data_IF_753867615158
#
_entry.id   IF_753867615158
#
_cell.length_a   1.000
_cell.length_b   1.000
_cell.length_c   1.000
_cell.angle_alpha   90.00
_cell.angle_beta   90.00
_cell.angle_gamma   90.00
#
_symmetry.space_group_name_H-M   'P 1'
#
loop_
_entity.id
_entity.type
_entity.pdbx_description
1 polymer ?
#
# COMPACT_ATOMS: atom_id res chain seq x y z
N UNK A 1 -36.43 0.72 -24.63
CA UNK A 1 -35.99 2.07 -25.02
C UNK A 1 -36.03 4.10 -24.27
N UNK A 2 -35.12 3.53 -23.55
CA UNK A 2 -34.51 5.03 -23.06
C UNK A 2 -33.10 4.88 -21.96
N UNK A 3 -31.93 5.44 -22.73
CA UNK A 3 -30.91 5.76 -22.53
C UNK A 3 -30.63 6.36 -21.32
N UNK A 4 -30.16 6.16 -19.99
CA UNK A 4 -29.48 7.13 -18.95
C UNK A 4 -28.27 7.02 -18.61
N UNK A 5 -27.73 8.71 -19.51
CA UNK A 5 -26.78 8.96 -19.55
C UNK A 5 -25.98 9.54 -18.28
N UNK A 6 -24.85 8.83 -17.60
CA UNK A 6 -24.30 9.60 -16.46
C UNK A 6 -23.91 10.61 -16.46
N UNK A 7 -24.31 11.48 -15.43
CA UNK A 7 -24.48 12.31 -15.46
C UNK A 7 -22.84 12.59 -14.76
N UNK A 8 -21.52 13.20 -14.90
CA UNK A 8 -20.47 13.19 -14.14
C UNK A 8 -20.60 14.85 -13.60
N UNK A 9 -20.23 15.03 -12.48
CA UNK A 9 -20.30 16.47 -11.48
C UNK A 9 -19.04 17.38 -12.24
N UNK A 10 -20.10 18.70 -12.83
CA UNK A 10 -19.75 19.41 -13.79
C UNK A 10 -18.87 20.53 -12.73
N UNK A 11 -18.47 20.46 -10.89
CA UNK A 11 -18.07 21.37 -10.20
C UNK A 11 -16.41 21.32 -10.68
N UNK A 12 -16.07 20.35 -10.94
CA UNK A 12 -14.28 20.09 -10.94
C UNK A 12 -13.68 21.04 -12.51
N UNK A 13 -14.17 21.29 -13.17
CA UNK A 13 -14.15 21.90 -14.54
C UNK A 13 -13.90 23.39 -14.60
N UNK A 14 -14.99 24.00 -14.07
CA UNK A 14 -15.21 25.70 -13.40
C UNK A 14 -13.58 26.05 -12.60
N UNK A 15 -12.88 24.96 -11.93
CA UNK A 15 -11.65 25.62 -11.28
C UNK A 15 -10.43 26.15 -11.79
N UNK A 16 -10.31 25.34 -13.06
CA UNK A 16 -9.20 25.47 -13.78
C UNK A 16 -9.16 26.53 -14.71
N UNK A 17 -10.59 26.51 -14.93
CA UNK A 17 -10.50 28.07 -16.01
C UNK A 17 -10.52 29.40 -15.76
N UNK A 18 -10.40 29.48 -14.43
CA UNK A 18 -10.34 30.93 -13.68
C UNK A 18 -8.84 31.02 -13.44
N UNK A 19 -7.82 30.26 -13.07
CA UNK A 19 -6.25 30.48 -13.41
C UNK A 19 -5.90 31.03 -14.26
N UNK A 20 -6.19 30.48 -15.23
CA UNK A 20 -5.43 30.39 -16.59
C UNK A 20 -6.24 32.07 -17.32
N UNK A 21 -7.02 32.89 -16.83
CA UNK A 21 -6.98 33.85 -17.11
C UNK A 21 -6.68 34.98 -16.68
N UNK A 22 -5.99 35.12 -15.24
CA UNK A 22 -5.40 35.92 -14.45
C UNK A 22 -3.86 36.10 -14.43
N UNK A 23 -3.13 35.20 -15.30
CA UNK A 23 -1.98 35.56 -15.92
C UNK A 23 -1.64 36.56 -16.84
N UNK A 24 -2.68 36.38 -17.62
CA UNK A 24 -2.47 37.45 -18.85
C UNK A 24 -2.06 38.70 -19.07
N UNK A 25 -2.39 39.29 -17.67
CA UNK A 25 -2.39 40.99 -17.37
C UNK A 25 -1.31 41.71 -16.56
N UNK A 26 -0.15 41.06 -17.08
CA UNK A 26 0.51 41.67 -16.25
C UNK A 26 2.28 42.20 -17.05
N UNK A 27 1.89 41.76 -18.60
CA UNK A 27 2.92 42.54 -19.18
C UNK A 27 2.55 43.19 -20.78
N UNK A 28 2.61 44.42 -20.12
CA UNK A 28 2.77 46.01 -20.67
C UNK A 28 3.34 46.46 -19.56
N UNK A 29 4.43 46.28 -19.58
CA UNK A 29 5.55 47.93 -19.12
C UNK A 29 7.10 47.61 -19.93
N UNK A 30 6.23 48.54 -20.85
CA UNK A 30 7.22 49.05 -21.91
C UNK A 30 7.97 50.35 -21.29
N UNK A 31 9.01 49.82 -20.69
CA UNK A 31 9.96 51.15 -20.97
C UNK A 31 11.26 50.77 -21.12
N UNK A 32 11.49 51.95 -22.32
CA UNK A 32 12.30 51.76 -23.04
C UNK A 32 13.46 52.16 -22.26
N UNK A 33 14.40 51.07 -21.37
CA UNK A 33 15.81 51.39 -21.13
C UNK A 33 16.21 49.67 -21.69
N UNK A 34 17.38 50.17 -22.72
CA UNK A 34 18.23 49.11 -22.86
C UNK A 34 19.38 49.09 -21.72
N UNK A 35 19.40 49.21 -20.95
CA UNK A 35 20.38 49.10 -19.83
C UNK A 35 19.75 48.11 -18.91
N UNK A 36 20.60 46.65 -19.06
CA UNK A 36 20.63 45.55 -18.78
C UNK A 36 20.04 44.15 -18.78
N UNK A 37 20.02 44.12 -20.61
CA UNK A 37 19.35 42.67 -21.33
C UNK A 37 20.77 42.05 -21.10
N UNK A 38 21.10 40.96 -20.01
CA UNK A 38 21.43 39.99 -20.17
C UNK A 38 21.46 39.49 -22.06
N UNK A 39 22.62 39.48 -22.72
CA UNK A 39 22.39 38.99 -23.69
C UNK A 39 22.82 37.23 -23.62
N UNK A 40 21.77 36.60 -23.62
CA UNK A 40 21.87 34.88 -23.44
C UNK A 40 22.69 34.56 -24.65
N UNK A 41 23.83 33.89 -24.45
CA UNK A 41 24.29 33.15 -25.53
C UNK A 41 23.54 31.70 -25.95
N UNK A 42 22.63 31.80 -26.62
CA UNK A 42 21.89 30.76 -27.40
C UNK A 42 22.41 30.23 -28.78
N UNK A 43 23.45 30.36 -28.66
CA UNK A 43 24.26 29.75 -29.95
C UNK A 43 24.20 27.92 -29.38
N UNK A 44 23.65 27.13 -30.34
CA UNK A 44 23.96 25.90 -30.66
C UNK A 44 25.19 25.25 -30.20
N UNK A 45 25.21 24.86 -28.90
CA UNK A 45 26.35 24.08 -27.99
C UNK A 45 26.82 22.89 -28.84
N UNK A 46 28.04 22.74 -28.85
CA UNK A 46 28.74 21.26 -29.45
C UNK A 46 27.70 20.39 -28.75
N UNK A 47 28.10 18.96 -29.44
CA UNK A 47 26.92 17.79 -29.10
C UNK A 47 27.74 17.04 -27.34
N UNK A 48 27.08 16.32 -26.89
CA UNK A 48 27.73 15.57 -25.76
C UNK A 48 28.44 14.36 -26.38
N UNK A 49 29.25 14.05 -25.74
CA UNK A 49 30.65 12.75 -25.85
C UNK A 49 30.34 11.63 -25.15
N UNK A 50 31.27 10.62 -25.24
CA UNK A 50 31.20 9.56 -24.31
C UNK A 50 30.52 8.93 -23.70
N UNK A 51 29.03 8.71 -24.34
CA UNK A 51 27.70 8.32 -24.41
C UNK A 51 28.10 6.68 -23.97
N UNK A 52 27.66 6.15 -23.14
CA UNK A 52 27.85 4.83 -22.83
C UNK A 52 26.22 4.66 -21.93
N UNK A 53 25.75 3.45 -22.41
CA UNK A 53 24.77 3.06 -21.36
C UNK A 53 24.70 1.65 -20.84
N UNK A 54 23.89 1.66 -19.62
CA UNK A 54 23.30 0.47 -19.04
C UNK A 54 22.21 -0.35 -18.81
N UNK A 55 22.12 -1.72 -18.65
CA UNK A 55 20.92 -1.94 -18.47
C UNK A 55 20.57 -1.78 -17.01
N UNK A 56 19.53 -2.19 -16.57
CA UNK A 56 18.60 -2.22 -15.09
C UNK A 56 17.41 -2.59 -15.69
N UNK A 57 16.57 -3.28 -14.44
CA UNK A 57 15.49 -4.00 -14.16
C UNK A 57 14.34 -3.05 -14.75
N UNK A 58 13.85 -3.06 -16.13
CA UNK A 58 12.79 -1.90 -16.51
C UNK A 58 13.25 -0.36 -16.69
N UNK A 59 14.57 -0.53 -16.56
CA UNK A 59 14.85 0.78 -16.81
C UNK A 59 16.16 0.90 -17.41
N UNK A 60 16.79 2.09 -17.89
CA UNK A 60 18.30 2.07 -18.40
C UNK A 60 18.85 3.74 -17.99
N UNK A 61 20.27 2.72 -17.90
CA UNK A 61 21.64 4.32 -17.77
C UNK A 61 21.80 4.43 -18.39
N UNK A 62 22.04 5.94 -18.33
CA UNK A 62 22.52 6.64 -19.47
C UNK A 62 23.82 7.68 -19.01
N UNK A 63 24.85 7.34 -19.50
CA UNK A 63 26.52 8.10 -18.81
C UNK A 63 26.87 8.56 -19.66
N UNK A 64 26.93 10.10 -20.25
CA UNK A 64 28.02 10.87 -21.04
C UNK A 64 28.75 12.55 -20.54
N UNK A 65 29.38 12.69 -21.11
CA UNK A 65 30.39 14.03 -21.12
C UNK A 65 29.94 15.20 -21.33
N UNK A 66 29.59 16.45 -20.93
CA UNK A 66 28.95 17.66 -21.55
C UNK A 66 29.88 18.33 -22.14
N UNK A 67 29.30 19.15 -22.78
CA UNK A 67 30.28 19.99 -23.71
C UNK A 67 31.07 20.70 -22.95
N UNK A 68 31.79 21.49 -23.44
CA UNK A 68 32.18 22.99 -22.55
C UNK A 68 32.21 23.94 -23.58
N UNK A 69 30.76 23.98 -24.14
CA UNK A 69 30.63 25.37 -25.01
C UNK A 69 29.68 26.20 -24.27
N UNK A 70 29.82 27.37 -23.67
CA UNK A 70 29.45 28.52 -22.60
C UNK A 70 27.56 28.48 -23.01
N UNK A 71 27.23 28.16 -23.98
CA UNK A 71 26.15 28.04 -24.42
C UNK A 71 25.26 27.26 -23.89
N UNK A 72 25.89 26.30 -23.63
CA UNK A 72 25.61 24.49 -22.49
C UNK A 72 24.48 24.84 -21.50
N UNK A 73 23.29 24.27 -21.61
CA UNK A 73 22.52 24.63 -20.34
C UNK A 73 22.38 23.32 -19.69
N UNK A 74 21.64 22.36 -20.34
CA UNK A 74 21.05 21.29 -20.59
C UNK A 74 21.18 19.98 -21.15
N UNK A 75 21.08 18.57 -20.97
CA UNK A 75 21.04 17.30 -22.04
C UNK A 75 19.76 17.47 -22.09
N UNK A 76 18.97 17.41 -23.43
CA UNK A 76 17.46 16.53 -23.44
C UNK A 76 17.66 15.40 -23.83
N UNK A 77 17.37 14.43 -23.59
CA UNK A 77 16.71 12.85 -24.05
C UNK A 77 15.43 12.55 -24.20
N UNK A 78 15.30 12.29 -25.47
CA UNK A 78 14.16 11.65 -26.03
C UNK A 78 14.01 10.33 -26.21
N UNK A 79 12.89 9.49 -26.05
CA UNK A 79 12.77 7.97 -26.00
C UNK A 79 11.26 7.95 -26.67
N UNK A 80 11.03 6.58 -26.56
CA UNK A 80 9.64 6.34 -26.68
C UNK A 80 9.15 5.55 -25.40
N UNK A 81 7.91 5.65 -24.76
CA UNK A 81 7.78 4.71 -23.56
C UNK A 81 7.14 3.78 -24.15
N UNK A 82 6.74 2.59 -23.22
CA UNK A 82 6.28 1.55 -23.06
C UNK A 82 4.78 1.12 -24.18
N UNK A 83 4.13 2.72 -23.77
CA UNK A 83 2.71 2.73 -24.47
C UNK A 83 2.60 3.73 -25.76
N UNK A 84 4.00 3.39 -26.19
CA UNK A 84 4.45 4.04 -27.48
C UNK A 84 4.34 5.61 -27.92
N UNK A 85 4.28 6.46 -26.59
CA UNK A 85 4.15 7.72 -26.39
C UNK A 85 5.67 8.47 -26.11
N UNK A 86 6.12 8.96 -27.27
CA UNK A 86 7.27 10.11 -27.32
C UNK A 86 7.49 10.58 -26.06
N UNK A 87 8.53 11.08 -25.14
CA UNK A 87 8.55 11.35 -24.18
C UNK A 87 10.30 11.98 -24.55
N UNK A 88 10.33 12.44 -22.85
CA UNK A 88 12.05 13.67 -23.13
C UNK A 88 11.94 13.90 -21.39
N UNK A 89 13.64 13.81 -21.20
CA UNK A 89 13.91 14.00 -19.79
C UNK A 89 14.94 14.89 -20.39
N UNK A 90 14.95 16.09 -19.07
CA UNK A 90 15.82 17.29 -19.26
C UNK A 90 16.65 17.07 -18.37
N UNK A 91 18.21 16.86 -18.30
CA UNK A 91 18.93 16.44 -17.34
C UNK A 91 20.09 18.53 -17.11
N UNK A 92 19.52 19.50 -16.13
CA UNK A 92 20.71 20.46 -15.93
C UNK A 92 22.46 20.21 -15.80
N UNK A 93 22.83 20.94 -16.45
CA UNK A 93 24.24 21.12 -16.68
C UNK A 93 24.72 20.68 -15.37
N UNK A 94 24.29 21.40 -14.10
CA UNK A 94 24.94 21.20 -12.85
C UNK A 94 24.41 20.03 -12.16
N UNK A 95 23.98 19.09 -12.79
CA UNK A 95 23.97 17.49 -11.94
C UNK A 95 24.93 16.64 -12.93
N UNK A 96 25.98 17.33 -13.75
CA UNK A 96 26.92 16.41 -13.61
C UNK A 96 28.43 16.52 -12.68
N UNK A 97 29.53 16.15 -12.62
CA UNK A 97 30.36 16.40 -12.05
C UNK A 97 31.09 17.33 -12.08
N UNK A 98 32.73 16.77 -11.04
CA UNK A 98 33.70 18.19 -11.73
C UNK A 98 34.26 17.56 -13.14
N UNK A 99 34.03 16.57 -13.64
CA UNK A 99 34.47 16.18 -14.83
C UNK A 99 33.59 16.51 -16.16
N UNK A 100 32.44 17.02 -16.01
CA UNK A 100 31.62 17.30 -16.24
C UNK A 100 30.89 15.65 -16.99
N UNK A 101 31.49 14.90 -15.87
CA UNK A 101 29.91 13.90 -16.37
C UNK A 101 28.36 13.66 -15.90
N UNK A 102 27.90 13.74 -17.03
CA UNK A 102 26.41 13.31 -16.09
C UNK A 102 25.65 12.13 -16.38
N UNK A 103 24.82 11.72 -15.32
CA UNK A 103 24.45 10.38 -15.21
C UNK A 103 22.64 10.36 -15.44
N UNK A 104 21.41 10.01 -16.39
CA UNK A 104 20.30 9.65 -16.56
C UNK A 104 20.04 8.31 -16.26
N UNK A 105 18.76 8.11 -15.18
CA UNK A 105 17.72 6.86 -15.49
C UNK A 105 16.92 6.85 -15.83
N UNK A 106 16.58 6.44 -16.94
CA UNK A 106 15.02 6.40 -17.57
C UNK A 106 14.52 4.81 -17.41
N UNK A 107 13.13 5.66 -16.47
CA UNK A 107 12.57 4.11 -16.37
C UNK A 107 11.18 3.66 -17.04
N UNK A 108 10.52 2.78 -16.19
CA UNK A 108 9.11 2.53 -16.79
C UNK A 108 9.44 1.58 -18.35
N UNK A 109 10.34 1.25 -18.38
CA UNK A 109 10.08 -0.42 -19.70
C UNK A 109 9.24 -1.26 -19.34
N UNK A 110 8.07 -1.90 -19.95
CA UNK A 110 7.42 -2.90 -19.50
C UNK A 110 8.36 -4.23 -20.13
N UNK A 111 9.30 -4.51 -20.35
CA UNK A 111 9.89 -5.82 -21.60
C UNK A 111 11.30 -5.21 -21.72
N UNK A 112 12.07 -6.78 -22.59
CA UNK A 112 13.41 -6.26 -22.86
C UNK A 112 13.79 -5.43 -23.96
N UNK A 113 12.95 -5.02 -24.63
CA UNK A 113 12.65 -4.90 -25.90
C UNK A 113 14.08 -3.56 -26.30
N UNK A 114 14.85 -3.62 -27.14
CA UNK A 114 15.75 -2.67 -27.16
C UNK A 114 15.07 -0.90 -27.61
N UNK A 115 15.15 -0.05 -26.88
CA UNK A 115 15.06 1.47 -26.46
C UNK A 115 16.13 2.04 -27.69
N UNK A 116 15.78 3.18 -27.57
CA UNK A 116 16.64 4.25 -28.45
C UNK A 116 16.51 5.33 -28.23
N UNK A 117 17.47 6.13 -27.74
CA UNK A 117 17.92 7.53 -26.81
C UNK A 117 18.52 8.60 -28.11
N UNK A 118 17.74 9.30 -27.98
CA UNK A 118 18.30 10.66 -28.73
C UNK A 118 19.03 11.96 -27.63
N UNK A 119 20.03 12.03 -27.22
CA UNK A 119 20.76 12.97 -26.66
C UNK A 119 21.04 14.09 -27.32
N UNK A 120 20.26 15.57 -26.81
CA UNK A 120 20.67 16.65 -27.53
C UNK A 120 21.19 17.63 -26.49
N UNK A 121 22.67 18.53 -26.53
CA UNK A 121 23.34 19.01 -25.97
C UNK A 121 22.25 20.33 -26.55
N UNK A 122 21.92 21.22 -25.74
CA UNK A 122 20.53 21.90 -25.50
C UNK A 122 21.34 23.65 -25.01
N UNK A 123 21.14 24.92 -25.94
CA UNK A 123 20.70 26.40 -25.20
C UNK A 123 20.10 26.33 -24.14
N UNK A 124 19.58 27.53 -23.89
CA UNK A 124 18.86 28.33 -23.20
C UNK A 124 17.47 28.30 -23.99
N UNK A 125 18.06 28.09 -24.79
CA UNK A 125 16.03 27.85 -25.73
C UNK A 125 15.99 26.59 -26.11
N UNK A 126 17.15 25.82 -25.85
CA UNK A 126 16.74 24.59 -26.70
C UNK A 126 17.29 24.38 -28.45
N UNK A 127 18.39 25.65 -28.68
CA UNK A 127 19.14 25.49 -29.84
C UNK A 127 20.33 24.41 -29.45
N UNK A 128 20.48 23.35 -30.05
CA UNK A 128 21.52 22.09 -30.35
C UNK A 128 21.84 22.23 -32.13
N UNK A 129 23.19 21.09 -31.90
CA UNK A 129 23.63 20.84 -33.09
C UNK A 129 22.99 19.18 -33.43
N UNK A 130 21.92 18.74 -33.45
CA UNK A 130 21.44 17.41 -33.61
C UNK A 130 22.07 16.39 -32.56
N UNK A 131 21.26 15.25 -32.35
CA UNK A 131 20.98 14.44 -31.29
C UNK A 131 22.59 13.54 -31.92
N UNK A 132 22.82 12.64 -30.44
CA UNK A 132 23.59 11.17 -30.41
C UNK A 132 22.65 10.45 -29.99
N UNK A 133 22.49 9.50 -30.98
CA UNK A 133 21.96 8.28 -30.51
C UNK A 133 22.52 7.19 -30.38
N UNK A 134 22.05 6.49 -28.95
CA UNK A 134 22.24 5.15 -28.66
C UNK A 134 21.14 4.31 -28.23
N UNK A 135 21.80 3.44 -27.87
CA UNK A 135 20.25 1.92 -27.91
C UNK A 135 20.85 0.90 -26.98
N UNK A 136 20.15 0.64 -25.90
CA UNK A 136 20.11 -0.53 -25.25
C UNK A 136 18.90 -0.89 -24.91
N UNK A 137 18.74 -2.59 -24.57
CA UNK A 137 17.72 -3.40 -24.12
C UNK A 137 17.82 -3.42 -22.47
N UNK A 138 16.35 -2.81 -21.83
CA UNK A 138 16.75 -2.89 -20.18
C UNK A 138 16.30 -4.15 -19.78
N UNK A 139 16.59 -4.72 -18.81
CA UNK A 139 16.56 -5.63 -18.48
C UNK A 139 15.45 -6.23 -17.85
N UNK A 140 15.00 -7.49 -17.76
CA UNK A 140 13.49 -7.88 -17.25
C UNK A 140 12.96 -7.25 -15.96
N UNK A 141 11.73 -6.54 -15.95
CA UNK A 141 11.32 -5.57 -15.44
C UNK A 141 10.81 -6.21 -13.56
N UNK A 142 10.85 -5.52 -12.90
CA UNK A 142 10.88 -6.39 -11.61
C UNK A 142 9.90 -6.57 -11.08
N UNK A 143 8.72 -6.27 -11.96
CA UNK A 143 7.03 -6.51 -12.02
C UNK A 143 6.83 -7.91 -12.68
N UNK A 144 7.58 -8.26 -13.98
CA UNK A 144 7.78 -9.30 -14.60
C UNK A 144 8.28 -10.50 -14.02
N UNK A 145 9.11 -10.16 -13.41
CA UNK A 145 9.89 -11.13 -12.39
C UNK A 145 9.24 -11.74 -11.16
N UNK A 146 8.54 -10.58 -10.35
CA UNK A 146 8.06 -11.13 -9.40
C UNK A 146 6.61 -11.81 -9.63
N UNK A 147 6.05 -11.50 -10.84
CA UNK A 147 5.10 -12.27 -11.16
C UNK A 147 5.06 -13.72 -11.29
N UNK A 148 6.07 -13.73 -12.05
CA UNK A 148 6.46 -15.75 -12.10
C UNK A 148 7.13 -15.94 -10.79
N UNK A 149 6.71 -15.91 -9.59
CA UNK A 149 6.81 -16.45 -8.15
C UNK A 149 6.07 -16.81 -7.52
N UNK A 150 4.61 -15.68 -7.53
CA UNK A 150 3.45 -15.86 -7.46
C UNK A 150 3.03 -17.54 -7.21
N UNK A 151 2.63 -17.89 -6.19
CA UNK A 151 1.68 -19.11 -6.19
C UNK A 151 0.42 -18.44 -4.94
N UNK A 152 -0.97 -18.91 -5.23
CA UNK A 152 -1.82 -19.12 -4.20
C UNK A 152 -2.75 -20.02 -3.75
N UNK A 153 -2.54 -20.05 -2.61
CA UNK A 153 -3.08 -21.50 -1.75
C UNK A 153 -4.55 -21.04 -0.77
N UNK A 154 -5.26 -22.46 -0.87
CA UNK A 154 -6.22 -21.93 -0.11
C UNK A 154 -5.96 -21.59 1.36
N UNK A 155 -6.59 -20.70 1.92
CA UNK A 155 -7.04 -20.45 3.56
C UNK A 155 -8.06 -20.15 4.32
N UNK A 156 -8.43 -19.83 5.71
CA UNK A 156 -9.39 -19.72 5.98
C UNK A 156 -9.91 -18.31 5.39
N UNK A 157 -11.19 -17.88 4.97
CA UNK A 157 -11.48 -16.84 4.72
C UNK A 157 -11.28 -16.33 3.62
N UNK A 158 -10.47 -17.00 2.76
CA UNK A 158 -9.62 -16.29 1.66
C UNK A 158 -8.36 -17.31 0.92
N UNK A 159 -7.18 -16.82 0.02
CA UNK A 159 -6.67 -17.24 -0.02
C UNK A 159 -5.02 -16.56 0.58
N UNK A 160 -4.42 -17.36 0.36
CA UNK A 160 -2.25 -17.13 0.79
C UNK A 160 -1.78 -16.91 -0.14
N UNK A 161 -1.23 -15.52 -0.35
CA UNK A 161 -0.95 -15.41 -2.09
C UNK A 161 1.15 -15.37 -1.05
N UNK A 162 1.56 -16.47 -2.11
CA UNK A 162 3.14 -15.98 -1.84
C UNK A 162 3.36 -15.60 -3.14
N UNK A 163 4.76 -14.79 -2.47
CA UNK A 163 6.11 -14.07 -3.61
C UNK A 163 7.12 -13.67 -3.46
N UNK A 164 7.92 -13.21 -4.00
CA UNK A 164 8.98 -13.00 -3.33
C UNK A 164 9.88 -11.73 -4.55
N UNK A 165 9.94 -10.49 -3.83
CA UNK A 165 10.38 -9.52 -5.05
C UNK A 165 11.74 -9.47 -4.54
N UNK A 166 12.95 -9.31 -5.28
CA UNK A 166 14.43 -9.50 -4.93
C UNK A 166 14.75 -8.54 -5.37
N UNK A 167 14.06 -7.35 -6.04
CA UNK A 167 14.40 -6.46 -6.31
C UNK A 167 14.31 -5.37 -5.24
N UNK A 168 14.89 -4.14 -5.73
CA UNK A 168 15.15 -2.68 -4.56
C UNK A 168 13.92 -1.62 -5.12
N UNK A 169 13.00 -2.54 -5.61
CA UNK A 169 11.51 -1.46 -5.88
C UNK A 169 10.12 -2.33 -5.55
N UNK A 170 9.46 -1.32 -5.13
CA UNK A 170 7.96 -1.81 -5.01
C UNK A 170 7.52 -2.13 -6.42
N UNK A 171 6.47 -3.22 -6.23
CA UNK A 171 5.93 -3.99 -6.85
C UNK A 171 4.20 -4.12 -6.44
N UNK A 172 2.80 -3.85 -7.19
CA UNK A 172 1.92 -3.89 -6.74
C UNK A 172 1.52 -5.36 -7.37
N UNK A 173 0.63 -6.40 -6.25
CA UNK A 173 0.09 -7.12 -6.75
C UNK A 173 -1.45 -7.28 -6.96
N UNK A 174 -2.11 -7.02 -8.40
CA UNK A 174 -3.31 -7.10 -8.15
C UNK A 174 -4.48 -8.78 -8.41
N UNK A 175 -5.21 -8.33 -7.97
CA UNK A 175 -6.59 -9.05 -7.77
C UNK A 175 -7.48 -9.13 -8.61
N UNK A 176 -8.18 -9.74 -9.47
CA UNK A 176 -9.82 -9.99 -9.46
C UNK A 176 -10.01 -11.32 -9.17
N UNK A 177 -11.09 -11.74 -8.79
CA UNK A 177 -11.90 -12.91 -8.74
C UNK A 177 -13.38 -12.31 -8.20
N UNK A 178 -13.92 -13.74 -8.43
CA UNK A 178 -15.20 -14.37 -8.67
C UNK A 178 -16.09 -15.67 -8.59
N UNK A 179 -16.66 -15.94 -7.45
CA UNK A 179 -17.16 -17.50 -7.60
C UNK A 179 -17.43 -18.01 -9.12
N UNK A 180 -16.92 -19.45 -9.31
CA UNK A 180 -17.55 -19.81 -10.39
C UNK A 180 -19.05 -20.22 -10.65
N UNK A 181 -19.87 -20.52 -9.48
CA UNK A 181 -20.98 -20.42 -9.58
C UNK A 181 -21.69 -18.92 -9.87
N UNK A 182 -20.88 -17.86 -9.30
CA UNK A 182 -22.32 -16.64 -9.48
C UNK A 182 -20.75 -15.77 -9.88
N UNK A 183 -21.44 -15.04 -11.05
CA UNK A 183 -20.04 -14.17 -11.46
C UNK A 183 -20.19 -12.67 -10.45
N UNK A 184 -21.81 -12.40 -9.49
CA UNK A 184 -22.25 -11.28 -9.15
C UNK A 184 -21.56 -11.10 -7.68
N UNK A 185 -20.93 -12.34 -7.12
CA UNK A 185 -19.79 -12.39 -6.02
C UNK A 185 -18.71 -12.09 -6.44
N UNK A 186 -18.13 -10.66 -6.80
CA UNK A 186 -17.09 -10.49 -6.99
C UNK A 186 -16.37 -9.69 -6.75
N UNK A 187 -14.94 -9.21 -6.63
CA UNK A 187 -14.21 -8.18 -6.15
C UNK A 187 -13.25 -8.02 -6.70
N UNK A 188 -12.14 -6.96 -5.93
CA UNK A 188 -10.74 -6.85 -6.57
C UNK A 188 -10.54 -6.38 -5.63
N UNK A 189 -8.96 -6.54 -5.02
CA UNK A 189 -7.60 -6.05 -4.62
C UNK A 189 -6.55 -5.79 -4.94
N UNK A 190 -5.90 -4.68 -4.78
CA UNK A 190 -4.48 -4.33 -4.55
C UNK A 190 -3.55 -4.32 -3.34
N UNK A 191 -2.23 -4.77 -3.55
CA UNK A 191 -1.67 -4.39 -2.66
C UNK A 191 0.01 -4.60 -2.77
N UNK A 192 0.91 -3.39 -2.00
CA UNK A 192 2.14 -3.03 -2.58
C UNK A 192 3.15 -4.53 -1.89
N UNK A 193 4.28 -4.97 -2.38
CA UNK A 193 5.15 -5.39 -2.19
C UNK A 193 6.31 -4.81 -2.59
N UNK A 194 6.97 -4.54 -0.90
CA UNK A 194 8.47 -3.65 -0.81
C UNK A 194 9.42 -4.54 -1.73
N UNK A 195 10.56 -3.35 -2.09
CA UNK A 195 11.65 -3.99 -2.00
C UNK A 195 12.28 -5.50 -1.50
N UNK A 196 13.36 -6.07 -2.02
CA UNK A 196 13.87 -7.30 -0.84
C UNK A 196 12.69 -7.51 0.02
N UNK A 197 11.58 -8.02 -0.40
CA UNK A 197 10.77 -8.93 0.37
C UNK A 197 10.42 -9.91 0.23
N UNK A 198 9.49 -10.84 0.66
CA UNK A 198 8.76 -12.02 0.51
C UNK A 198 7.07 -12.08 1.41
N UNK A 199 5.98 -13.02 0.30
CA UNK A 199 5.15 -13.49 1.42
C UNK A 199 5.86 -14.10 2.12
N UNK A 200 4.69 -15.39 2.74
CA UNK A 200 3.07 -15.46 2.32
C UNK A 200 2.10 -13.69 2.52
N UNK A 201 0.96 -13.45 2.16
CA UNK A 201 0.09 -12.22 2.78
C UNK A 201 -1.26 -13.19 2.49
N UNK A 202 -2.26 -12.98 3.17
CA UNK A 202 -3.53 -13.72 3.43
C UNK A 202 -4.44 -12.08 2.76
N UNK A 203 -5.21 -12.78 1.85
CA UNK A 203 -5.87 -11.87 1.06
C UNK A 203 -7.26 -12.81 1.31
N UNK A 204 -8.43 -11.61 2.09
CA UNK A 204 -9.64 -12.05 2.34
C UNK A 204 -10.74 -11.79 0.68
N UNK A 205 -11.35 -12.83 0.26
CA UNK A 205 -12.03 -12.58 -1.09
C UNK A 205 -13.34 -12.08 -1.04
N UNK A 206 -13.76 -10.76 -0.30
CA UNK A 206 -14.62 -10.06 -0.28
C UNK A 206 -15.47 -9.60 -1.47
N UNK A 207 -17.02 -10.09 -1.47
CA UNK A 207 -17.80 -9.21 -2.50
C UNK A 207 -19.03 -8.45 -1.74
N UNK A 208 -19.02 -8.15 -0.35
CA UNK A 208 -19.81 -7.05 -0.30
C UNK A 208 -19.37 -6.56 1.45
N UNK A 209 -19.99 -5.90 2.29
CA UNK A 209 -19.80 -5.75 3.46
C UNK A 209 -19.57 -7.19 4.33
N UNK A 210 -19.12 -7.30 5.23
CA UNK A 210 -18.69 -8.68 5.45
C UNK A 210 -19.15 -10.22 4.93
N UNK A 211 -19.25 -10.08 3.61
CA UNK A 211 -19.33 -11.34 2.70
C UNK A 211 -18.10 -11.67 2.20
N UNK A 212 -17.96 -12.85 2.05
CA UNK A 212 -16.54 -13.46 1.93
C UNK A 212 -16.84 -14.90 0.82
N UNK A 213 -15.93 -14.81 -0.15
CA UNK A 213 -16.13 -16.65 -0.95
C UNK A 213 -15.28 -17.38 0.27
N UNK A 214 -15.95 -18.52 0.16
CA UNK A 214 -15.52 -19.32 1.11
C UNK A 214 -15.94 -21.02 1.31
N UNK A 215 -15.41 -21.59 0.94
CA UNK A 215 -16.09 -23.51 0.84
C UNK A 215 -17.03 -23.64 -0.82
N UNK A 216 -16.63 -22.28 -1.62
CA UNK A 216 -16.80 -22.42 -3.20
C UNK A 216 -15.82 -22.38 -3.74
N UNK A 217 -16.07 -23.05 -5.03
CA UNK A 217 -14.52 -22.54 -6.06
C UNK A 217 -14.40 -21.14 -6.63
N UNK A 218 -13.59 -20.34 -6.61
CA UNK A 218 -13.52 -19.29 -7.15
C UNK A 218 -12.15 -19.08 -8.22
N UNK A 219 -12.38 -18.17 -9.20
CA UNK A 219 -11.91 -17.72 -10.21
C UNK A 219 -10.93 -16.41 -9.67
N UNK A 220 -9.72 -16.62 -10.00
CA UNK A 220 -8.54 -15.38 -10.08
C UNK A 220 -7.95 -15.05 -10.64
N UNK A 221 -7.56 -13.56 -10.80
CA UNK A 221 -6.99 -13.31 -12.12
C UNK A 221 -5.96 -12.64 -11.47
N UNK A 222 -4.58 -12.80 -11.63
CA UNK A 222 -3.62 -12.60 -10.43
C UNK A 222 -2.43 -11.89 -11.99
N UNK A 223 -2.07 -10.17 -11.31
CA UNK A 223 -1.01 -9.98 -11.79
C UNK A 223 -0.03 -9.09 -11.24
N UNK A 224 1.09 -8.33 -11.37
CA UNK A 224 1.73 -8.02 -11.16
C UNK A 224 2.21 -6.62 -11.99
N UNK A 225 1.64 -5.39 -11.04
CA UNK A 225 1.97 -4.44 -11.89
C UNK A 225 3.30 -3.05 -11.43
N UNK A 226 3.66 -1.91 -11.80
CA UNK A 226 5.03 -1.19 -11.61
C UNK A 226 4.24 0.45 -11.45
N UNK A 227 4.81 0.98 -10.69
CA UNK A 227 4.30 2.75 -10.66
C UNK A 227 3.76 2.90 -12.11
N UNK A 228 4.25 2.24 -13.36
CA UNK A 228 4.36 3.26 -14.42
C UNK A 228 2.86 2.67 -15.29
N UNK A 229 1.88 1.78 -14.56
CA UNK A 229 0.86 1.08 -15.18
C UNK A 229 1.11 0.26 -16.31
N UNK A 230 2.72 -0.40 -16.19
CA UNK A 230 2.60 -1.42 -16.96
C UNK A 230 2.21 -2.77 -16.13
N UNK A 231 1.76 -3.87 -16.54
CA UNK A 231 1.50 -5.31 -15.67
C UNK A 231 1.92 -6.50 -16.66
N UNK A 232 1.99 -7.52 -15.80
CA UNK A 232 2.57 -8.53 -16.42
C UNK A 232 0.99 -9.22 -16.89
N UNK A 233 1.44 -10.38 -18.13
CA UNK A 233 0.08 -11.32 -17.99
C UNK A 233 -0.57 -11.51 -16.82
N UNK A 234 -1.60 -11.35 -16.94
CA UNK A 234 -3.25 -11.81 -15.98
C UNK A 234 -2.62 -13.65 -15.89
N UNK A 235 -2.36 -13.68 -14.50
CA UNK A 235 -2.70 -15.44 -14.54
C UNK A 235 -4.33 -15.90 -14.08
N UNK A 236 -4.95 -16.92 -14.67
CA UNK A 236 -6.20 -17.49 -14.25
C UNK A 236 -6.11 -18.16 -13.49
N UNK A 237 -6.56 -18.54 -12.26
CA UNK A 237 -6.49 -19.36 -11.01
C UNK A 237 -7.82 -20.10 -10.68
N UNK A 238 -7.58 -21.15 -9.98
CA UNK A 238 -9.30 -21.93 -9.51
C UNK A 238 -8.76 -22.12 -8.39
N UNK A 239 -8.86 -22.12 -6.90
CA UNK A 239 -9.07 -22.18 -5.69
C UNK A 239 -10.16 -22.12 -4.81
N UNK A 240 -10.33 -22.57 -4.15
CA UNK A 240 -11.52 -22.99 -2.78
C UNK A 240 -11.02 -22.76 -1.85
N UNK A 241 -10.95 -21.21 -1.18
CA UNK A 241 -11.00 -20.87 0.06
C UNK A 241 -11.53 -21.88 0.98
N UNK A 242 -10.98 -21.75 2.51
CA UNK A 242 -11.35 -22.69 3.50
C UNK A 242 -12.65 -21.63 3.90
N UNK A 243 -13.88 -22.60 4.16
CA UNK A 243 -14.51 -22.08 4.80
C UNK A 243 -14.37 -21.28 6.62
N UNK A 244 -14.40 -20.12 6.57
CA UNK A 244 -14.02 -19.60 8.28
C UNK A 244 -15.24 -19.42 8.70
N UNK A 245 -15.79 -20.16 10.11
CA UNK A 245 -16.93 -20.02 10.88
C UNK A 245 -16.45 -19.36 11.61
N UNK A 246 -17.66 -18.64 12.50
CA UNK A 246 -17.44 -17.82 13.84
C UNK A 246 -17.26 -18.86 15.08
N UNK A 247 -16.34 -18.60 15.37
CA UNK A 247 -16.01 -19.36 16.66
C UNK A 247 -16.63 -19.19 17.83
N UNK A 248 -17.45 -20.50 18.61
CA UNK A 248 -18.35 -20.54 19.84
C UNK A 248 -17.52 -20.39 20.53
N UNK A 249 -17.86 -18.94 21.55
CA UNK A 249 -17.34 -18.35 22.30
C UNK A 249 -17.81 -18.66 23.63
N UNK A 250 -18.80 -19.98 23.92
CA UNK A 250 -18.74 -20.35 25.33
C UNK A 250 -18.18 -20.90 26.31
N UNK A 251 -17.14 -21.24 26.03
CA UNK A 251 -15.77 -21.70 26.70
C UNK A 251 -14.68 -19.98 26.94
N UNK A 252 -15.04 -19.39 26.06
CA UNK A 252 -14.32 -17.89 26.31
C UNK A 252 -14.07 -17.38 27.52
N UNK A 253 -12.67 -16.89 28.26
CA UNK A 253 -12.73 -16.66 29.93
C UNK A 253 -11.03 -15.24 29.45
N UNK A 254 -11.41 -15.08 31.08
CA UNK A 254 -10.10 -13.61 31.01
C UNK A 254 -9.64 -14.83 31.82
N UNK A 255 -8.02 -14.60 31.82
CA UNK A 255 -7.89 -15.28 32.82
C UNK A 255 -7.20 -14.56 34.33
N UNK A 256 -7.54 -15.31 35.06
CA UNK A 256 -7.60 -14.28 36.68
C UNK A 256 -8.70 -13.29 36.83
N UNK A 257 -9.70 -13.21 35.68
CA UNK A 257 -10.96 -12.66 35.78
C UNK A 257 -11.43 -12.24 37.33
N UNK A 258 -11.81 -11.17 37.71
CA UNK A 258 -11.64 -10.61 39.08
C UNK A 258 -13.11 -9.49 39.22
N UNK A 259 -14.78 -9.97 38.86
CA UNK A 259 -15.74 -8.66 38.86
C UNK A 259 -15.81 -7.93 40.08
N UNK A 260 -14.82 -7.82 40.83
CA UNK A 260 -15.40 -7.00 41.55
C UNK A 260 -14.16 -6.07 42.01
N UNK A 261 -13.39 -6.01 40.90
CA UNK A 261 -11.64 -5.36 41.38
C UNK A 261 -11.42 -4.60 40.06
N UNK A 262 -10.69 -3.74 40.05
CA UNK A 262 -10.52 -2.22 39.05
C UNK A 262 -9.10 -2.79 38.51
N UNK A 263 -8.25 -4.06 39.45
CA UNK A 263 -7.53 -3.86 39.36
C UNK A 263 -6.74 -4.71 37.83
N UNK A 264 -5.74 -4.84 37.37
CA UNK A 264 -5.34 -5.58 36.31
C UNK A 264 -4.79 -7.44 37.16
N UNK A 265 -5.16 -7.94 36.05
CA UNK A 265 -4.79 -9.52 36.43
C UNK A 265 -3.89 -9.71 35.24
N UNK A 266 -3.42 -11.22 35.26
CA UNK A 266 -2.77 -12.23 34.20
C UNK A 266 -3.50 -11.79 32.58
N UNK A 267 -4.72 -11.46 32.57
CA UNK A 267 -5.67 -11.33 31.35
C UNK A 267 -6.25 -10.07 30.87
N UNK A 268 -5.63 -9.10 31.76
CA UNK A 268 -6.10 -7.79 31.52
C UNK A 268 -5.45 -6.54 32.27
N UNK A 269 -5.07 -5.87 31.32
CA UNK A 269 -4.35 -4.60 31.94
C UNK A 269 -5.29 -4.12 33.14
N UNK A 270 -6.49 -3.49 33.03
CA UNK A 270 -7.68 -2.86 34.21
C UNK A 270 -8.80 -2.99 34.10
N UNK A 271 -9.78 -2.56 34.98
CA UNK A 271 -10.89 -2.99 34.46
C UNK A 271 -11.67 -1.92 34.86
N UNK A 272 -12.94 -1.49 34.87
CA UNK A 272 -13.88 -0.25 35.37
C UNK A 272 -15.33 -1.05 36.21
N UNK A 273 -15.20 -1.89 37.46
CA UNK A 273 -15.50 -3.07 37.54
C UNK A 273 -17.00 -2.27 38.10
N UNK A 274 -16.73 -1.12 38.82
CA UNK A 274 -18.13 -0.49 39.64
C UNK A 274 -18.98 0.58 39.27
N UNK A 275 -18.05 2.11 38.36
CA UNK A 275 -18.17 2.70 37.85
C UNK A 275 -19.23 3.29 36.44
N UNK A 276 -19.69 2.06 35.60
CA UNK A 276 -20.07 2.06 34.36
C UNK A 276 -21.49 1.65 34.38
N UNK A 277 -21.75 1.64 35.78
CA UNK A 277 -23.62 1.41 36.10
C UNK A 277 -24.02 -0.03 35.44
N UNK A 278 -25.14 -1.19 35.16
CA UNK A 278 -25.29 -1.96 34.26
C UNK A 278 -26.28 -1.87 33.06
N UNK A 279 -26.11 -2.47 32.12
CA UNK A 279 -27.14 -2.60 31.26
C UNK A 279 -27.81 -4.13 30.55
N UNK A 280 -29.43 -3.85 30.81
CA UNK A 280 -30.27 -5.44 30.82
C UNK A 280 -29.53 -5.87 32.09
N UNK A 281 -29.05 -5.72 32.86
CA UNK A 281 -28.34 -7.12 33.97
C UNK A 281 -27.03 -7.54 33.30
N UNK A 282 -26.64 -6.53 32.34
CA UNK A 282 -25.06 -6.87 32.31
C UNK A 282 -24.27 -6.05 33.34
N UNK A 283 -23.10 -5.99 33.64
CA UNK A 283 -22.14 -5.02 34.34
C UNK A 283 -21.32 -4.19 32.94
N UNK A 284 -21.52 -2.88 32.57
CA UNK A 284 -20.56 -2.50 32.17
C UNK A 284 -19.01 -2.17 32.64
N UNK A 285 -18.25 -1.90 31.79
CA UNK A 285 -16.92 -1.81 32.16
C UNK A 285 -16.02 -2.48 32.64
N UNK A 286 -16.74 -4.02 32.56
CA UNK A 286 -15.89 -4.88 33.14
C UNK A 286 -15.21 -5.68 31.50
N UNK A 287 -13.93 -6.53 31.60
CA UNK A 287 -13.43 -6.77 30.40
C UNK A 287 -14.65 -8.03 29.99
N UNK A 288 -15.17 -8.72 30.94
CA UNK A 288 -16.37 -9.92 30.68
C UNK A 288 -17.31 -9.27 29.49
N UNK A 289 -17.61 -7.75 29.18
CA UNK A 289 -18.34 -7.31 28.51
C UNK A 289 -17.99 -7.51 26.82
N UNK A 290 -16.70 -7.63 26.60
CA UNK A 290 -16.16 -7.91 25.54
C UNK A 290 -16.87 -9.30 24.49
N UNK A 291 -17.04 -10.09 25.57
CA UNK A 291 -17.67 -11.85 24.92
C UNK A 291 -19.08 -11.73 25.78
N UNK A 292 -19.45 -10.92 26.07
CA UNK A 292 -21.49 -11.39 26.60
C UNK A 292 -22.54 -11.04 25.53
N UNK A 293 -21.53 -11.12 23.92
CA UNK A 293 -22.50 -10.95 22.81
C UNK A 293 -23.65 -9.36 22.70
N UNK A 294 -23.49 -8.51 23.76
CA UNK A 294 -24.35 -7.49 23.68
C UNK A 294 -23.53 -6.08 23.36
N UNK A 295 -24.37 -5.84 22.26
CA UNK A 295 -23.15 -4.33 21.60
C UNK A 295 -24.11 -3.15 22.80
N UNK A 296 -24.47 -3.23 23.83
CA UNK A 296 -24.99 -2.15 24.60
C UNK A 296 -24.04 -1.99 25.70
N UNK A 297 -23.21 -3.16 26.25
CA UNK A 297 -21.92 -3.21 27.20
C UNK A 297 -20.38 -3.13 26.57
N UNK A 298 -19.90 -2.28 27.13
CA UNK A 298 -18.46 -2.39 27.00
C UNK A 298 -17.32 -2.61 28.21
N UNK A 299 -15.95 -3.10 27.56
CA UNK A 299 -14.85 -3.29 28.62
C UNK A 299 -14.75 -1.63 28.70
N UNK A 300 -13.99 -1.05 29.58
CA UNK A 300 -13.30 -0.04 29.72
C UNK A 300 -12.47 0.13 30.87
N UNK A 301 -11.29 0.64 30.57
CA UNK A 301 -10.28 0.30 31.73
C UNK A 301 -10.66 1.41 32.76
N UNK A 302 -9.49 0.92 34.14
CA UNK A 302 -9.96 1.52 35.41
C UNK A 302 -9.68 3.21 34.91
N UNK A 303 -10.67 3.87 35.27
CA UNK A 303 -10.27 5.30 35.31
C UNK A 303 -9.77 5.75 36.88
N UNK A 304 -9.96 4.95 37.77
CA UNK A 304 -9.10 4.71 39.64
C UNK A 304 -7.90 4.10 39.63
N UNK A 305 -7.53 3.27 38.68
CA UNK A 305 -6.48 2.79 39.09
C UNK A 305 -5.67 3.33 38.09
N UNK A 306 -4.80 3.98 38.38
CA UNK A 306 -4.08 4.39 37.09
C UNK A 306 -3.07 3.51 36.01
N UNK A 307 -3.53 3.41 35.41
CA UNK A 307 -3.01 2.05 34.19
C UNK A 307 -2.53 2.90 32.86
N UNK A 308 -1.21 2.68 33.08
CA UNK A 308 -0.47 3.24 31.59
C UNK A 308 -1.04 2.72 30.33
N UNK A 309 -0.64 3.11 29.02
CA UNK A 309 -0.68 2.50 27.95
C UNK A 309 0.38 1.54 27.66
N UNK A 310 0.68 0.51 26.64
CA UNK A 310 -1.13 -0.20 26.46
C UNK A 310 -2.09 -0.80 27.11
N UNK A 311 -3.00 -0.36 26.75
CA UNK A 311 -4.11 -1.42 27.79
C UNK A 311 -4.10 -2.62 26.79
N UNK A 312 -4.30 -3.61 27.03
CA UNK A 312 -4.02 -4.82 26.85
C UNK A 312 -5.05 -6.37 27.45
N UNK A 313 -5.41 -7.49 26.96
CA UNK A 313 -6.57 -8.32 27.47
C UNK A 313 -5.87 -9.50 26.56
N UNK A 314 -5.70 -10.61 27.32
CA UNK A 314 -5.58 -12.06 26.82
C UNK A 314 -6.94 -12.43 26.95
N UNK A 315 -7.27 -13.23 25.91
CA UNK A 315 -8.61 -14.31 26.06
C UNK A 315 -8.18 -15.22 25.66
N UNK A 316 -8.62 -16.19 26.79
CA UNK A 316 -8.21 -17.75 26.48
C UNK A 316 -9.75 -18.30 25.85
N UNK A 317 -9.73 -19.10 24.71
CA UNK A 317 -10.72 -19.40 23.73
C UNK A 317 -11.54 -21.20 24.23
N UNK A 318 -10.21 -21.27 25.40
CA UNK A 318 -10.59 -22.51 25.89
C UNK A 318 -10.17 -24.05 25.29
N UNK A 319 -9.94 -23.57 24.15
CA UNK A 319 -9.27 -24.77 23.07
C UNK A 319 -8.11 -24.06 21.88
N UNK A 320 -7.00 -24.80 21.99
CA UNK A 320 -6.08 -24.48 20.10
C UNK A 320 -7.15 -24.59 19.08
N UNK A 321 -7.33 -23.51 18.48
CA UNK A 321 -8.14 -22.87 17.26
C UNK A 321 -7.53 -22.17 16.67
N UNK A 322 -7.14 -22.10 14.62
CA UNK A 322 -6.77 -21.73 14.05
C UNK A 322 -7.63 -20.21 13.58
N UNK A 323 -7.13 -19.48 13.85
CA UNK A 323 -7.69 -17.91 13.74
C UNK A 323 -7.69 -17.20 12.79
N UNK A 324 -8.09 -17.27 11.48
CA UNK A 324 -8.50 -16.33 10.07
C UNK A 324 -8.69 -14.91 10.44
N UNK A 325 -9.31 -14.49 11.09
CA UNK A 325 -9.34 -13.28 11.43
C UNK A 325 -10.00 -12.70 13.12
N UNK A 326 -9.74 -11.39 13.57
CA UNK A 326 -10.49 -11.00 14.50
C UNK A 326 -11.55 -10.10 14.11
N UNK A 327 -12.42 -10.16 14.57
CA UNK A 327 -13.75 -8.91 14.49
C UNK A 327 -13.57 -8.51 15.85
N UNK A 328 -13.52 -7.16 16.01
CA UNK A 328 -13.99 -6.16 17.31
C UNK A 328 -15.17 -5.00 16.55
N UNK A 329 -15.38 -4.90 17.53
CA UNK A 329 -16.68 -3.80 17.96
C UNK A 329 -16.09 -2.61 19.00
N UNK A 330 -16.45 -1.27 18.73
CA UNK A 330 -16.21 -0.30 19.61
C UNK A 330 -17.52 -0.01 20.71
N UNK A 331 -17.33 0.55 21.84
CA UNK A 331 -18.71 1.17 22.62
C UNK A 331 -19.46 2.15 21.76
N UNK A 332 -20.55 1.68 21.37
CA UNK A 332 -21.34 1.77 20.28
C UNK A 332 -21.23 3.25 21.10
N UNK A 333 -21.61 4.31 19.53
CA UNK A 333 -21.75 5.96 19.89
C UNK A 333 -20.38 6.81 20.69
N UNK A 334 -19.81 6.04 20.41
CA UNK A 334 -17.76 6.39 21.30
C UNK A 334 -16.93 6.66 20.43
N UNK A 335 -16.56 7.57 19.97
CA UNK A 335 -14.99 7.70 19.09
C UNK A 335 -13.47 8.28 19.89
N UNK A 336 -13.95 8.00 21.36
CA UNK A 336 -12.28 8.52 22.23
C UNK A 336 -11.71 6.76 22.83
N UNK A 337 -12.67 5.83 21.70
CA UNK A 337 -11.84 4.49 22.47
C UNK A 337 -10.40 4.53 21.45
N UNK A 338 -10.31 3.22 21.21
CA UNK A 338 -9.26 2.85 20.69
C UNK A 338 -8.80 3.12 19.52
N UNK A 339 -7.92 3.00 19.30
CA UNK A 339 -7.39 3.30 17.79
C UNK A 339 -6.25 2.50 16.57
N UNK A 340 -4.87 2.30 17.49
CA UNK A 340 -3.96 1.30 17.40
C UNK A 340 -3.95 0.15 17.81
N UNK A 341 -4.25 -1.29 17.78
CA UNK A 341 -3.96 -2.10 18.11
C UNK A 341 -3.26 -3.09 17.65
N UNK A 342 -2.25 -4.41 18.63
CA UNK A 342 -1.45 -5.37 17.93
C UNK A 342 -2.46 -6.55 18.72
N UNK A 343 -2.44 -7.54 17.63
CA UNK A 343 -2.86 -8.94 17.95
C UNK A 343 -1.62 -9.91 18.13
N UNK A 344 -1.54 -10.75 19.13
CA UNK A 344 -1.02 -11.78 19.01
C UNK A 344 -1.66 -13.19 19.33
N UNK A 345 -1.20 -14.23 19.18
CA UNK A 345 -1.94 -15.41 19.36
C UNK A 345 -0.42 -15.96 19.70
N UNK A 346 -1.10 -17.23 20.65
CA UNK A 346 -0.11 -17.94 21.47
C UNK A 346 -1.36 -19.38 21.84
N UNK A 347 -0.66 -20.75 21.06
CA UNK A 347 -1.44 -22.03 21.61
C UNK A 347 -0.77 -22.28 23.27
N UNK A 348 -1.77 -23.17 23.48
CA UNK A 348 -1.99 -24.05 25.38
C UNK A 348 0.03 -24.64 25.00
N UNK A 349 0.21 -25.04 24.15
CA UNK A 349 1.42 -25.70 24.33
C UNK A 349 2.62 -24.32 24.32
N UNK A 350 2.78 -23.30 24.24
CA UNK A 350 3.74 -22.50 23.78
C UNK A 350 3.14 -21.16 24.95
N UNK A 351 2.31 -21.70 26.04
CA UNK A 351 2.77 -21.00 27.43
C UNK A 351 2.71 -21.54 28.23
N UNK A 352 4.42 -21.32 28.72
CA UNK A 352 4.93 -21.85 29.43
C UNK A 352 5.18 -21.81 30.84
N UNK A 353 4.36 -20.40 31.14
CA UNK A 353 4.10 -20.60 32.98
C UNK A 353 2.37 -19.82 32.65
N UNK A 354 1.69 -20.32 33.20
CA UNK A 354 0.53 -20.25 33.35
C UNK A 354 0.00 -18.59 34.08
N UNK A 355 0.89 -18.56 34.41
CA UNK A 355 0.78 -17.16 35.45
C UNK A 355 1.82 -15.92 35.23
N UNK A 356 2.37 -16.11 34.40
CA UNK A 356 3.38 -15.19 33.46
C UNK A 356 3.57 -14.96 32.21
N UNK A 357 2.49 -14.78 31.86
CA UNK A 357 2.44 -14.14 30.00
C UNK A 357 3.17 -13.32 29.56
N UNK A 358 4.48 -13.09 29.96
CA UNK A 358 5.91 -12.67 29.48
C UNK A 358 6.08 -13.50 29.26
N UNK A 359 6.25 -14.53 29.44
CA UNK A 359 6.89 -15.69 29.31
C UNK A 359 6.30 -16.37 28.03
N UNK A 360 5.25 -16.26 27.25
CA UNK A 360 5.13 -17.43 26.50
C UNK A 360 5.44 -16.67 25.32
N UNK A 361 5.07 -17.90 24.04
CA UNK A 361 5.67 -17.69 23.25
C UNK A 361 4.93 -16.91 21.85
N UNK A 362 4.60 -16.06 21.88
CA UNK A 362 3.10 -15.17 21.36
C UNK A 362 3.73 -14.53 20.06
N UNK A 363 2.87 -15.18 18.97
CA UNK A 363 2.72 -15.13 17.32
C UNK A 363 2.44 -13.49 17.13
N UNK A 364 3.56 -12.24 16.97
CA UNK A 364 2.51 -11.32 16.67
C UNK A 364 2.39 -10.97 15.01
N UNK A 365 1.19 -10.66 14.84
CA UNK A 365 0.18 -10.64 14.23
C UNK A 365 0.39 -9.09 13.31
N UNK A 366 0.91 -8.36 13.75
CA UNK A 366 1.41 -6.77 13.43
C UNK A 366 0.02 -5.79 13.98
N UNK A 367 0.10 -4.76 13.55
CA UNK A 367 -0.34 -3.58 13.77
C UNK A 367 -1.82 -3.38 12.63
N UNK A 368 -3.01 -2.82 13.44
CA UNK A 368 -4.10 -3.07 12.99
C UNK A 368 -4.48 -0.93 13.27
N UNK A 369 -4.74 -0.64 12.46
CA UNK A 369 -5.88 0.33 12.91
C UNK A 369 -7.43 0.39 12.54
N UNK A 370 -7.91 0.84 13.68
CA UNK A 370 -8.86 0.69 14.37
C UNK A 370 -9.52 2.35 13.88
N UNK A 371 -10.82 2.50 13.02
CA UNK A 371 -11.80 3.22 12.75
C UNK A 371 -12.77 3.52 14.31
N UNK A 372 -12.04 4.78 14.84
CA UNK A 372 -12.98 5.13 16.29
C UNK A 372 -14.30 5.61 15.52
N UNK A 373 -14.22 6.11 14.54
CA UNK A 373 -15.78 6.92 14.13
C UNK A 373 -16.94 5.72 13.52
N UNK A 374 -16.52 4.40 13.51
CA UNK A 374 -17.56 3.03 12.69
C UNK A 374 -17.89 2.06 13.68
N UNK A 375 -19.27 2.71 14.21
CA UNK A 375 -19.62 1.56 14.85
C UNK A 375 -19.93 0.23 14.61
N UNK A 376 -19.89 -0.04 13.36
CA UNK A 376 -20.17 -1.70 13.07
C UNK A 376 -18.95 -2.43 13.09
N UNK A 377 -18.49 -3.38 13.31
CA UNK A 377 -17.70 -4.49 13.84
C UNK A 377 -16.84 -4.12 12.60
N UNK A 378 -15.44 -4.21 12.92
CA UNK A 378 -14.38 -4.16 12.19
C UNK A 378 -13.49 -5.51 12.23
N UNK A 379 -13.08 -6.30 10.72
CA UNK A 379 -12.58 -7.53 10.85
C UNK A 379 -10.97 -7.64 10.71
N UNK A 380 -9.96 -7.89 10.92
CA UNK A 380 -8.43 -7.75 10.42
C UNK A 380 -8.34 -8.94 10.84
N UNK A 381 -7.80 -9.44 8.98
CA UNK A 381 -7.12 -10.35 9.10
C UNK A 381 -5.92 -10.74 9.68
N UNK A 382 -5.77 -12.34 9.94
CA UNK A 382 -3.96 -12.75 10.72
C UNK A 382 -3.62 -12.89 9.01
N UNK A 383 -1.98 -12.38 9.50
CA UNK A 383 -1.33 -12.56 7.84
C UNK A 383 -0.63 -14.23 8.41
N UNK A 384 -0.63 -15.12 9.52
CA UNK A 384 -0.16 -16.27 9.69
C UNK A 384 -1.18 -16.71 10.26
N UNK A 385 -1.48 -17.92 9.80
CA UNK A 385 -2.58 -18.85 10.77
C UNK A 385 -1.49 -20.16 11.64
N UNK A 386 -1.70 -20.01 12.79
CA UNK A 386 -1.06 -20.70 13.73
C UNK A 386 -1.12 -22.51 13.78
#
# INVERSE_FOLDING_TARGET
MKKDLLKFPLKRVLLSAVILCSLSAIFTSCGDDAEGRITLNDKAPAKVTNVTTAAGPGEVYITWTNPTSESFMYTKIEYTDSKGAKRYSLISKERANENKVATATIKGFANTDKQTFSLFACSVRGNNEGAIEVSQAPESPAFQEVAKTITVEPALGGVLINYKNDYNTTVLIALEYRAASDSKKSGSTKFEVAGNSKGPRLVQLSYGENQFLAGEECIINICAEDEYDNASSAVELKVTPIEAVKIDRSNWSFPGYNAGSNDGTIGYSSQEAQGEGDQDGLKNGRVISMIDSSLKTYWHASWKVASDYPHWFILDMGKDVTVASVELTRRQGNAKGQKGQIIYTCADADALDKNNPDSWNWTNHGSFTFDPNKDAPQSFGLASTP
#
